data_IF_816101569671
#
_entry.id   IF_816101569671
#
_cell.length_a   1.000
_cell.length_b   1.000
_cell.length_c   1.000
_cell.angle_alpha   90.00
_cell.angle_beta   90.00
_cell.angle_gamma   90.00
#
_symmetry.space_group_name_H-M   'P 1'
#
loop_
_entity.id
_entity.type
_entity.pdbx_description
1 polymer ?
#
# COMPACT_ATOMS: atom_id res chain seq x y z
N UNK A 1 12.58 -23.79 38.99
CA UNK A 1 12.09 -23.66 37.74
C UNK A 1 13.03 -24.45 36.53
N UNK A 2 12.84 -25.44 36.14
CA UNK A 2 12.15 -25.93 35.19
C UNK A 2 13.03 -25.63 33.87
N UNK A 3 13.84 -26.74 33.47
CA UNK A 3 14.02 -27.61 32.55
C UNK A 3 13.59 -26.32 30.88
N UNK A 4 13.92 -26.72 29.48
CA UNK A 4 14.32 -27.41 29.03
C UNK A 4 15.81 -27.80 27.73
N UNK A 5 16.30 -28.92 27.93
CA UNK A 5 17.36 -29.24 27.22
C UNK A 5 17.30 -30.04 25.84
N UNK A 6 17.68 -29.69 24.79
CA UNK A 6 17.86 -30.14 23.12
C UNK A 6 18.49 -30.54 22.85
N UNK A 7 19.08 -31.97 22.34
CA UNK A 7 19.89 -32.51 22.24
C UNK A 7 20.02 -32.29 20.61
N UNK A 8 20.75 -31.96 19.32
CA UNK A 8 20.84 -32.53 18.25
C UNK A 8 21.93 -33.22 18.05
N UNK A 9 21.64 -34.40 18.38
CA UNK A 9 22.83 -35.43 17.65
C UNK A 9 22.88 -35.69 16.24
N UNK A 10 23.87 -35.14 15.86
CA UNK A 10 24.14 -35.10 14.06
C UNK A 10 24.94 -36.84 14.27
N UNK A 11 24.50 -37.94 14.04
CA UNK A 11 25.21 -38.96 14.07
C UNK A 11 25.86 -38.95 12.07
N UNK A 12 27.22 -38.83 12.28
CA UNK A 12 27.70 -39.04 11.02
C UNK A 12 28.49 -40.31 11.14
N UNK A 13 28.05 -41.24 10.41
CA UNK A 13 28.71 -42.73 10.20
C UNK A 13 29.33 -42.49 8.93
N UNK A 14 30.47 -42.73 9.08
CA UNK A 14 31.84 -42.73 8.51
C UNK A 14 31.92 -44.16 7.46
N UNK A 15 31.56 -43.19 6.10
CA UNK A 15 31.70 -44.38 4.86
C UNK A 15 32.76 -44.23 4.35
N UNK A 16 33.57 -45.37 3.95
CA UNK A 16 34.96 -45.37 3.53
C UNK A 16 35.15 -44.97 2.42
N UNK A 17 36.03 -44.21 2.42
CA UNK A 17 36.38 -43.97 0.47
C UNK A 17 37.29 -45.01 -0.60
N UNK A 18 37.00 -44.70 -1.69
CA UNK A 18 37.47 -44.07 -2.82
C UNK A 18 37.21 -43.31 -4.02
N UNK A 19 38.15 -42.45 -4.10
CA UNK A 19 38.10 -42.26 -6.09
C UNK A 19 37.67 -40.98 -6.20
N UNK A 20 38.04 -39.88 -7.01
CA UNK A 20 37.41 -38.66 -7.97
C UNK A 20 36.68 -37.81 -6.88
N UNK A 21 37.78 -36.44 -7.57
CA UNK A 21 37.34 -35.27 -7.93
C UNK A 21 35.94 -34.25 -7.31
N UNK A 22 36.30 -33.71 -6.61
CA UNK A 22 35.51 -31.95 -6.34
C UNK A 22 36.18 -31.52 -5.77
N UNK A 23 36.82 -29.68 -6.06
CA UNK A 23 36.80 -28.99 -4.60
C UNK A 23 35.12 -28.20 -4.92
N UNK A 24 34.50 -28.58 -3.68
CA UNK A 24 33.75 -27.78 -3.57
C UNK A 24 33.36 -26.90 -2.48
N UNK A 25 33.72 -25.84 -3.05
CA UNK A 25 33.67 -24.53 -2.57
C UNK A 25 32.31 -24.37 -2.31
N UNK A 26 31.09 -24.44 -1.61
CA UNK A 26 29.99 -24.05 -1.32
C UNK A 26 29.55 -22.54 -1.16
N UNK A 27 29.56 -21.91 -2.33
CA UNK A 27 29.20 -20.01 -2.20
C UNK A 27 28.11 -19.94 -1.91
N UNK A 28 27.43 -19.59 -0.81
CA UNK A 28 26.09 -19.78 -0.19
C UNK A 28 25.76 -18.10 -1.74
N UNK A 29 24.51 -18.11 -2.20
CA UNK A 29 24.23 -17.08 -3.38
C UNK A 29 23.27 -16.57 -2.47
N UNK A 30 23.26 -15.74 -1.53
CA UNK A 30 22.60 -15.10 -0.96
C UNK A 30 21.98 -13.69 -1.81
N UNK A 31 20.78 -13.82 -2.76
CA UNK A 31 20.49 -13.50 -4.23
C UNK A 31 18.47 -14.14 -4.05
N UNK A 32 17.97 -12.88 -3.60
CA UNK A 32 16.51 -13.30 -3.36
C UNK A 32 15.58 -12.49 -2.83
N UNK A 33 15.53 -11.16 -1.68
CA UNK A 33 14.37 -10.15 -1.53
C UNK A 33 15.07 -8.93 -1.14
N UNK A 34 15.26 -8.58 -2.84
CA UNK A 34 14.71 -7.29 -3.34
C UNK A 34 13.82 -6.84 -2.53
N UNK A 35 13.28 -6.59 -1.54
CA UNK A 35 11.75 -5.69 -0.81
C UNK A 35 12.12 -4.59 -2.23
N UNK A 36 11.36 -4.11 -2.54
CA UNK A 36 11.10 -2.62 -3.35
C UNK A 36 10.48 -2.00 -1.92
N UNK A 37 12.00 -1.26 -1.24
CA UNK A 37 11.97 -0.64 -0.18
C UNK A 37 11.51 1.09 -0.57
N UNK A 38 10.05 1.01 -0.49
CA UNK A 38 9.42 2.47 -0.43
C UNK A 38 9.80 2.97 0.56
N UNK A 39 9.44 4.13 1.07
CA UNK A 39 9.20 5.10 1.82
C UNK A 39 7.67 4.92 2.41
N UNK A 40 7.62 5.01 3.36
CA UNK A 40 6.05 4.89 4.25
C UNK A 40 5.63 5.61 5.30
N UNK A 41 4.34 6.24 5.05
CA UNK A 41 3.79 7.28 5.65
C UNK A 41 2.11 6.71 5.96
N UNK A 42 1.84 6.74 7.17
CA UNK A 42 1.10 6.77 7.43
C UNK A 42 -0.22 7.75 7.97
N UNK A 43 -1.27 8.11 7.89
CA UNK A 43 -2.16 8.54 8.55
C UNK A 43 -2.05 8.94 10.21
N UNK A 44 -1.76 9.28 10.77
CA UNK A 44 -1.40 9.81 12.24
C UNK A 44 -2.37 9.17 12.71
N UNK A 45 -3.68 9.47 13.18
CA UNK A 45 -5.09 9.44 13.92
C UNK A 45 -6.08 9.36 13.40
N UNK A 46 -7.23 8.80 13.86
CA UNK A 46 -8.89 8.55 13.23
C UNK A 46 -9.21 10.27 13.38
N UNK A 47 -8.66 11.12 12.72
CA UNK A 47 -9.19 12.32 13.26
C UNK A 47 -9.24 12.77 11.60
N UNK A 48 -9.95 14.20 11.05
CA UNK A 48 -10.55 14.59 10.44
C UNK A 48 -8.71 15.56 10.44
N UNK A 49 -8.44 16.02 8.77
CA UNK A 49 -6.95 16.69 9.10
C UNK A 49 -6.89 16.92 7.91
N UNK A 50 -5.46 17.59 7.09
CA UNK A 50 -5.47 18.35 5.28
C UNK A 50 -4.57 17.01 5.44
N UNK A 51 -4.08 16.66 4.18
CA UNK A 51 -3.24 16.07 3.88
C UNK A 51 -1.60 16.20 3.81
N UNK A 52 -2.15 17.85 3.49
CA UNK A 52 -0.56 18.82 3.14
C UNK A 52 0.13 19.46 4.55
N UNK A 53 -0.91 18.82 5.57
CA UNK A 53 -0.16 18.99 6.68
C UNK A 53 0.68 18.07 7.39
N UNK A 54 2.21 18.06 7.89
CA UNK A 54 3.05 16.84 8.50
C UNK A 54 2.54 16.32 9.57
N UNK A 55 2.29 17.34 10.36
CA UNK A 55 1.46 16.38 11.73
C UNK A 55 0.06 15.94 11.39
N UNK A 56 -0.33 15.37 10.35
CA UNK A 56 -1.66 14.56 10.16
C UNK A 56 -1.08 13.19 9.48
N UNK A 57 0.64 12.74 9.46
CA UNK A 57 1.31 11.96 9.23
C UNK A 57 2.07 11.14 10.03
N UNK A 58 2.22 9.89 10.34
CA UNK A 58 3.79 8.99 10.96
C UNK A 58 4.40 8.57 9.75
N UNK A 59 5.90 8.67 9.82
CA UNK A 59 6.40 9.67 10.30
C UNK A 59 5.73 11.32 10.01
N UNK A 60 5.93 12.01 10.47
CA UNK A 60 5.24 13.63 10.77
C UNK A 60 5.69 14.50 9.58
N UNK A 61 5.30 13.69 8.29
CA UNK A 61 6.25 14.46 6.98
C UNK A 61 5.15 13.85 6.23
N UNK A 62 4.59 14.84 4.96
CA UNK A 62 3.77 14.81 3.84
C UNK A 62 4.33 14.17 3.05
N UNK A 63 3.60 12.96 2.24
CA UNK A 63 4.15 12.06 1.09
C UNK A 63 4.87 12.31 0.12
N UNK A 64 5.65 12.69 0.18
CA UNK A 64 7.21 12.48 -1.05
C UNK A 64 6.87 11.41 -2.15
N UNK A 65 8.06 11.99 -3.17
CA UNK A 65 8.12 11.01 -4.24
C UNK A 65 8.32 9.73 -4.07
N UNK A 66 7.15 8.98 -4.52
CA UNK A 66 7.57 7.51 -4.55
C UNK A 66 7.42 6.94 -3.57
N UNK A 67 6.11 7.54 -2.42
CA UNK A 67 6.21 7.17 -1.26
C UNK A 67 5.16 6.31 -1.38
N UNK A 68 4.87 5.10 -0.34
CA UNK A 68 3.71 4.40 -0.15
C UNK A 68 2.57 4.62 1.36
N UNK A 69 1.37 5.00 0.43
CA UNK A 69 0.71 5.96 1.80
C UNK A 69 -0.32 4.66 2.15
N UNK A 70 -0.35 5.02 3.58
CA UNK A 70 -1.57 3.90 3.80
C UNK A 70 -2.83 5.09 5.01
N UNK A 71 -4.00 5.31 4.60
CA UNK A 71 -5.70 5.39 5.71
C UNK A 71 -5.99 4.86 6.17
N UNK A 72 -5.60 3.77 6.64
CA UNK A 72 -5.99 2.27 7.53
C UNK A 72 -6.22 2.25 9.04
N UNK A 73 -6.06 3.87 9.67
CA UNK A 73 -6.59 3.52 11.27
C UNK A 73 -8.10 3.51 11.58
N UNK A 74 -8.10 2.88 12.35
CA UNK A 74 -9.49 2.07 12.83
C UNK A 74 -10.57 3.54 12.58
N UNK A 75 -11.66 3.77 12.56
CA UNK A 75 -12.98 4.55 12.64
C UNK A 75 -13.31 5.75 11.44
N UNK A 76 -14.11 6.09 11.85
CA UNK A 76 -14.61 7.72 10.95
C UNK A 76 -14.28 8.57 10.21
N UNK A 77 -13.41 9.17 9.22
CA UNK A 77 -13.20 10.26 9.40
C UNK A 77 -12.79 10.88 8.12
N UNK A 78 -12.69 12.18 7.97
CA UNK A 78 -11.83 12.55 6.17
C UNK A 78 -10.82 13.36 6.43
N UNK A 79 -9.80 13.10 5.61
CA UNK A 79 -9.10 13.48 4.95
C UNK A 79 -8.93 14.63 3.62
N UNK A 80 -8.95 16.08 3.96
CA UNK A 80 -8.56 17.06 2.90
C UNK A 80 -7.47 17.28 1.88
N UNK A 81 -7.41 16.88 0.60
CA UNK A 81 -6.94 17.50 -0.25
C UNK A 81 -7.01 19.03 -1.03
N UNK A 82 -6.77 19.38 -0.53
CA UNK A 82 -7.31 21.03 -0.95
C UNK A 82 -6.43 22.35 -1.49
N UNK A 83 -5.48 21.56 -1.78
CA UNK A 83 -3.90 22.46 -2.11
C UNK A 83 -2.88 21.22 -3.18
N UNK A 84 -2.27 21.67 -4.30
CA UNK A 84 -1.17 21.18 -4.58
C UNK A 84 -0.16 20.24 -3.55
N UNK A 85 0.33 19.38 -3.37
CA UNK A 85 1.68 18.81 -2.34
C UNK A 85 2.68 19.35 -3.46
N UNK A 86 3.54 19.29 -3.11
CA UNK A 86 4.82 19.51 -3.54
C UNK A 86 5.37 18.32 -4.10
N UNK A 87 5.37 16.94 -3.95
CA UNK A 87 5.82 16.05 -4.76
C UNK A 87 4.78 15.97 -6.20
N UNK A 88 5.42 15.78 -7.30
CA UNK A 88 4.60 14.82 -8.62
C UNK A 88 3.88 14.26 -8.10
N UNK A 89 4.12 13.10 -7.69
CA UNK A 89 2.92 12.20 -7.50
C UNK A 89 3.41 10.66 -6.46
N UNK A 90 2.98 10.29 -5.95
CA UNK A 90 2.89 9.15 -4.14
C UNK A 90 3.13 7.97 -4.87
N UNK A 91 4.45 6.81 -4.47
CA UNK A 91 4.28 5.36 -4.91
C UNK A 91 2.65 4.58 -5.33
N UNK A 92 2.23 4.66 -3.84
CA UNK A 92 0.86 3.61 -3.82
C UNK A 92 -0.10 4.31 -2.69
N UNK A 93 -1.66 4.08 -2.72
CA UNK A 93 -2.16 4.67 -1.65
C UNK A 93 -2.87 3.42 -1.34
N UNK A 94 -3.23 3.39 -0.38
CA UNK A 94 -4.29 1.82 0.37
C UNK A 94 -5.07 3.12 1.44
N UNK A 95 -6.41 3.42 0.92
CA UNK A 95 -7.77 3.84 1.81
C UNK A 95 -8.62 2.89 2.32
N UNK A 96 -8.61 2.76 3.50
CA UNK A 96 -9.71 1.72 4.23
C UNK A 96 -8.91 0.88 4.76
N UNK A 97 -9.21 -0.19 5.47
CA UNK A 97 -9.47 -1.17 5.66
C UNK A 97 -10.52 -1.87 6.83
N UNK A 98 -10.87 -2.54 7.26
CA UNK A 98 -12.12 -3.74 7.91
C UNK A 98 -12.68 -2.90 8.84
N UNK A 99 -11.38 -2.00 9.79
CA UNK A 99 -12.23 -1.10 10.82
C UNK A 99 -12.01 0.23 9.89
N UNK A 100 -11.90 0.64 9.07
CA UNK A 100 -11.34 2.41 8.81
C UNK A 100 -12.02 2.54 7.80
N UNK A 101 -12.80 3.83 7.50
CA UNK A 101 -13.84 3.98 6.49
C UNK A 101 -13.45 6.27 6.60
N UNK A 102 -12.37 5.94 6.15
CA UNK A 102 -11.82 7.35 5.59
C UNK A 102 -12.20 7.73 4.61
N UNK A 103 -12.62 9.21 4.85
CA UNK A 103 -13.36 10.11 3.31
C UNK A 103 -11.93 10.52 2.49
N UNK A 104 -11.49 10.40 1.79
CA UNK A 104 -10.60 11.11 0.91
C UNK A 104 -11.50 11.97 0.25
N UNK A 105 -10.64 13.36 0.19
CA UNK A 105 -11.54 14.03 -0.55
C UNK A 105 -10.46 15.25 -1.02
N UNK A 106 -10.62 15.61 -2.51
CA UNK A 106 -9.97 15.95 -3.31
C UNK A 106 -10.52 17.51 -3.62
N UNK A 107 -9.95 18.64 -3.67
CA UNK A 107 -10.49 20.03 -4.04
C UNK A 107 -9.63 20.75 -4.88
N UNK A 108 -8.44 19.78 -5.20
CA UNK A 108 -6.76 20.43 -5.99
C UNK A 108 -6.65 19.77 -6.55
N UNK A 109 -5.87 19.84 -7.71
CA UNK A 109 -5.12 19.65 -8.95
C UNK A 109 -3.77 18.68 -8.38
N UNK A 110 -3.42 17.64 -9.00
CA UNK A 110 -2.17 17.01 -9.15
C UNK A 110 -2.05 16.04 -7.90
N UNK A 111 -2.88 15.26 -7.58
CA UNK A 111 -3.50 14.61 -6.66
C UNK A 111 -2.80 12.54 -7.98
N UNK A 112 -1.54 12.63 -7.45
CA UNK A 112 -1.30 11.42 -8.71
C UNK A 112 -0.62 10.59 -7.57
N UNK A 113 -1.12 9.16 -8.00
CA UNK A 113 -0.74 7.97 -7.86
C UNK A 113 -0.09 7.34 -8.80
N UNK A 114 1.43 7.00 -8.66
CA UNK A 114 2.37 6.59 -9.69
C UNK A 114 2.22 4.95 -9.98
N UNK A 115 1.97 4.30 -8.56
CA UNK A 115 1.00 2.91 -8.84
C UNK A 115 -0.31 2.87 -8.64
N UNK A 116 -0.36 1.80 -7.83
CA UNK A 116 -2.10 1.16 -7.31
C UNK A 116 -2.43 2.44 -6.29
N UNK A 117 -3.65 2.95 -6.28
CA UNK A 117 -4.70 3.43 -5.62
C UNK A 117 -5.58 2.09 -5.19
N UNK A 118 -5.73 1.81 -4.02
CA UNK A 118 -6.45 0.53 -3.08
C UNK A 118 -7.73 0.93 -2.50
N UNK A 119 -8.78 0.81 -2.72
CA UNK A 119 -10.13 1.03 -1.52
C UNK A 119 -10.31 -0.18 -0.82
N UNK A 120 -9.99 -0.43 0.39
CA UNK A 120 -10.15 -2.05 0.81
C UNK A 120 -11.53 -2.73 1.52
N UNK A 121 -11.44 -3.69 0.86
CA UNK A 121 -12.26 -5.03 0.68
C UNK A 121 -13.78 -4.49 1.69
N UNK A 122 -14.16 -3.98 2.83
CA UNK A 122 -15.25 -4.07 3.38
C UNK A 122 -15.61 -2.76 4.26
N UNK A 123 -14.98 -1.24 3.97
CA UNK A 123 -15.74 -0.58 5.14
C UNK A 123 -16.63 0.80 4.52
N UNK A 124 -16.95 0.68 3.31
CA UNK A 124 -17.43 2.16 2.80
C UNK A 124 -16.45 2.76 2.96
N UNK A 125 -15.14 3.09 3.00
CA UNK A 125 -14.34 4.17 2.41
C UNK A 125 -14.73 4.91 0.69
N UNK A 126 -14.62 6.57 1.17
CA UNK A 126 -15.16 6.98 -0.22
C UNK A 126 -13.51 7.82 -0.31
N UNK A 127 -13.92 8.00 -1.63
CA UNK A 127 -13.10 8.79 -2.47
C UNK A 127 -14.25 9.60 -3.59
N UNK A 128 -13.79 11.00 -2.97
CA UNK A 128 -14.37 11.78 -3.62
C UNK A 128 -13.63 13.11 -4.67
N UNK A 129 -13.61 13.22 -6.19
CA UNK A 129 -13.07 13.35 -6.64
C UNK A 129 -14.10 15.13 -7.13
N UNK A 130 -13.90 15.84 -6.25
CA UNK A 130 -14.78 17.50 -6.28
C UNK A 130 -14.67 18.09 -7.26
N UNK A 131 -15.43 19.33 -7.32
CA UNK A 131 -14.71 20.50 -7.99
C UNK A 131 -13.62 21.13 -7.87
N UNK A 132 -12.58 21.34 -8.75
CA UNK A 132 -10.83 21.33 -8.81
C UNK A 132 -10.30 20.23 -8.72
N UNK A 133 -10.51 19.05 -8.03
CA UNK A 133 -10.12 17.89 -8.21
C UNK A 133 -9.77 17.44 -8.94
N UNK A 134 -8.25 16.97 -9.53
CA UNK A 134 -7.99 16.13 -10.15
C UNK A 134 -7.05 14.89 -9.83
N UNK A 135 -7.04 14.08 -10.07
CA UNK A 135 -6.62 12.39 -9.17
C UNK A 135 -6.01 11.77 -10.42
N UNK A 136 -5.22 11.10 -11.08
CA UNK A 136 -4.73 10.50 -12.01
C UNK A 136 -3.98 9.04 -11.41
N UNK A 137 -4.21 7.99 -11.64
CA UNK A 137 -3.30 6.77 -11.12
C UNK A 137 -3.27 5.47 -12.14
N UNK A 138 -2.11 4.74 -12.02
CA UNK A 138 -1.91 4.32 -12.89
C UNK A 138 -2.96 2.61 -12.60
N UNK A 139 -2.72 2.23 -11.60
CA UNK A 139 -4.59 0.99 -11.48
C UNK A 139 -5.18 1.87 -10.10
N UNK A 140 -6.22 1.88 -10.12
CA UNK A 140 -7.63 2.20 -9.29
C UNK A 140 -7.65 0.29 -9.40
N UNK A 141 -7.45 0.08 -7.61
CA UNK A 141 -7.85 -1.33 -7.33
C UNK A 141 -8.84 -1.54 -6.22
N UNK A 142 -10.63 -1.18 -6.62
CA UNK A 142 -11.65 -1.37 -5.91
C UNK A 142 -11.53 -2.65 -5.32
N UNK A 143 -11.03 -3.31 -4.03
CA UNK A 143 -10.66 -4.38 -3.47
C UNK A 143 -12.04 -4.59 -2.58
N UNK A 144 -12.60 -3.15 -2.39
CA UNK A 144 -13.78 -2.76 -1.55
C UNK A 144 -14.93 -3.30 -2.16
N UNK A 145 -16.19 -3.70 -1.80
CA UNK A 145 -17.36 -4.17 -2.24
C UNK A 145 -18.40 -3.01 -1.88
N UNK A 146 -17.56 -2.45 -0.94
CA UNK A 146 -18.65 -0.88 -0.66
C UNK A 146 -18.31 0.45 -0.88
N UNK A 147 -16.99 0.40 -0.66
CA UNK A 147 -15.84 1.47 -1.23
C UNK A 147 -16.75 2.41 -2.32
N UNK A 148 -16.85 3.66 -2.24
CA UNK A 148 -17.36 4.97 -3.18
C UNK A 148 -16.61 5.58 -3.82
N UNK A 149 -16.43 5.69 -5.65
CA UNK A 149 -15.64 6.64 -5.84
C UNK A 149 -16.61 7.59 -6.70
N UNK A 150 -16.57 8.91 -5.84
CA UNK A 150 -17.31 10.06 -6.41
C UNK A 150 -17.05 10.57 -7.23
N UNK A 151 -16.91 11.37 -8.37
CA UNK A 151 -16.08 11.77 -9.08
C UNK A 151 -17.23 13.08 -10.33
N UNK A 152 -17.49 14.34 -8.81
CA UNK A 152 -18.09 15.08 -8.91
C UNK A 152 -18.16 16.36 -10.13
N UNK A 153 -19.12 17.25 -9.75
CA UNK A 153 -19.08 17.67 -11.44
C UNK A 153 -17.70 18.96 -10.94
N UNK A 154 -17.10 19.16 -11.88
CA UNK A 154 -15.79 19.68 -11.90
C UNK A 154 -14.56 19.38 -11.30
N UNK A 155 -15.11 17.71 -11.20
CA UNK A 155 -13.47 16.65 -10.71
C UNK A 155 -13.38 16.28 -11.97
N UNK A 156 -12.03 15.80 -11.92
CA UNK A 156 -11.09 14.97 -13.02
C UNK A 156 -10.54 13.72 -12.21
N UNK A 157 -10.83 12.17 -13.17
CA UNK A 157 -10.19 11.23 -12.21
C UNK A 157 -9.50 10.43 -13.60
N UNK A 158 -8.60 9.79 -13.88
CA UNK A 158 -7.70 8.97 -14.96
C UNK A 158 -7.05 7.78 -14.20
N UNK A 159 -7.49 6.91 -14.34
CA UNK A 159 -6.27 5.61 -14.54
C UNK A 159 -6.44 5.27 -15.61
N UNK A 160 -4.82 4.34 -15.51
CA UNK A 160 -4.42 3.12 -16.83
C UNK A 160 -5.23 2.05 -16.57
N UNK A 161 -5.94 1.65 -15.63
CA UNK A 161 -6.52 0.24 -15.11
C UNK A 161 -7.39 0.77 -14.22
N UNK A 162 -8.43 -0.11 -14.23
CA UNK A 162 -9.43 -0.56 -13.34
C UNK A 162 -9.53 -1.52 -12.83
N UNK A 163 -9.32 -2.60 -11.32
CA UNK A 163 -9.15 -3.64 -11.15
C UNK A 163 -10.46 -4.00 -10.09
N UNK A 164 -11.57 -4.59 -10.12
CA UNK A 164 -12.33 -4.74 -8.96
C UNK A 164 -12.16 -6.61 -8.56
N UNK A 165 -11.75 -6.04 -7.09
CA UNK A 165 -11.76 -7.26 -6.52
C UNK A 165 -12.93 -8.06 -6.29
N UNK A 166 -12.24 -9.32 -6.71
CA UNK A 166 -13.53 -10.62 -6.47
C UNK A 166 -14.83 -10.58 -6.90
N UNK A 167 -13.91 -10.28 -7.89
CA UNK A 167 -16.05 -9.94 -9.03
C UNK A 167 -16.03 -11.41 -9.77
N UNK A 168 -15.34 -12.35 -9.37
CA UNK A 168 -16.22 -13.68 -10.15
C UNK A 168 -16.51 -13.11 -11.30
N UNK A 169 -16.19 -12.24 -11.94
CA UNK A 169 -17.42 -12.07 -12.78
C UNK A 169 -16.86 -12.46 -14.39
N UNK A 170 -17.91 -12.95 -15.57
CA UNK A 170 -17.62 -12.88 -16.98
C UNK A 170 -17.61 -11.34 -17.13
N UNK A 171 -16.69 -10.54 -17.55
CA UNK A 171 -16.69 -9.09 -17.84
C UNK A 171 -17.05 -9.13 -19.55
N UNK A 172 -17.86 -9.89 -20.09
CA UNK A 172 -18.37 -9.56 -21.48
C UNK A 172 -17.54 -10.12 -22.02
N UNK A 173 -17.67 -11.18 -22.74
CA UNK A 173 -17.28 -11.53 -24.20
C UNK A 173 -17.72 -11.01 -25.31
#
# INVERSE_FOLDING_TARGET
MIRNFFLLTASFAKTSRPANAGFGIAILLLTGLANNLQAQTSWATAAAGNWNLAASWNPAVVPIEGTAVSITIAGTYTVTYNSPMAATSMGSLTLGSASSIPTLTLTAPGFNVAGTCTLVDSSAEILNVNSGGVMNTATLNMASRSALVNVNSGGVMTNGATQVGNNGSNDGG
#
